data_IF_175304035353
#
_entry.id   IF_175304035353
#
_cell.length_a   1.000
_cell.length_b   1.000
_cell.length_c   1.000
_cell.angle_alpha   90.00
_cell.angle_beta   90.00
_cell.angle_gamma   90.00
#
_symmetry.space_group_name_H-M   'P 1'
#
loop_
_entity.id
_entity.type
_entity.pdbx_description
1 polymer ?
#
# COMPACT_ATOMS: atom_id res chain seq x y z
N UNK A 1 -7.13 -31.85 -47.78
CA UNK A 1 -5.76 -31.65 -46.73
C UNK A 1 -6.15 -30.00 -46.48
N UNK A 2 -7.00 -29.92 -45.83
CA UNK A 2 -7.08 -28.23 -45.38
C UNK A 2 -6.90 -28.35 -43.78
N UNK A 3 -5.90 -27.79 -43.23
CA UNK A 3 -5.08 -26.99 -42.39
C UNK A 3 -5.62 -26.10 -41.75
N UNK A 4 -6.38 -26.19 -40.38
CA UNK A 4 -7.16 -25.55 -39.57
C UNK A 4 -6.42 -24.80 -38.64
N UNK A 5 -6.15 -23.30 -38.97
CA UNK A 5 -5.69 -22.57 -37.72
C UNK A 5 -6.22 -22.27 -36.95
N UNK A 6 -5.95 -22.31 -35.47
CA UNK A 6 -6.91 -22.10 -34.67
C UNK A 6 -5.89 -20.70 -34.38
N UNK A 7 -6.88 -19.73 -34.17
CA UNK A 7 -6.69 -18.81 -33.57
C UNK A 7 -6.98 -18.40 -32.41
N UNK A 8 -6.33 -18.50 -31.45
CA UNK A 8 -6.03 -18.33 -30.01
C UNK A 8 -6.38 -16.86 -29.80
N UNK A 9 -7.17 -16.49 -29.31
CA UNK A 9 -7.70 -15.12 -29.15
C UNK A 9 -7.56 -14.93 -27.49
N UNK A 10 -6.25 -15.01 -26.70
CA UNK A 10 -6.64 -14.45 -25.49
C UNK A 10 -7.08 -13.13 -25.34
N UNK A 11 -8.60 -13.36 -25.09
CA UNK A 11 -9.22 -12.63 -24.16
C UNK A 11 -8.31 -12.08 -22.53
N UNK A 12 -7.41 -11.30 -22.70
CA UNK A 12 -7.26 -9.99 -21.56
C UNK A 12 -8.42 -9.93 -20.42
N UNK A 13 -8.43 -10.23 -19.49
CA UNK A 13 -9.62 -9.38 -18.54
C UNK A 13 -8.78 -8.60 -18.37
N UNK A 14 -8.84 -7.43 -18.70
CA UNK A 14 -8.35 -6.40 -17.99
C UNK A 14 -9.38 -5.50 -16.87
N UNK A 15 -8.96 -6.30 -15.87
CA UNK A 15 -9.95 -5.71 -14.41
C UNK A 15 -9.14 -4.12 -13.96
N UNK A 16 -9.05 -3.20 -14.96
CA UNK A 16 -8.48 -2.02 -14.69
C UNK A 16 -9.99 -1.30 -14.62
N UNK A 17 -9.75 -0.09 -13.54
CA UNK A 17 -10.67 0.72 -14.07
C UNK A 17 -10.43 2.38 -14.99
N UNK A 18 -10.86 1.30 -15.80
CA UNK A 18 -10.63 2.28 -17.55
C UNK A 18 -11.40 3.60 -17.48
N UNK A 19 -11.31 4.38 -17.13
CA UNK A 19 -12.24 5.71 -17.10
C UNK A 19 -11.38 6.17 -18.60
N UNK A 20 -11.88 6.76 -19.81
CA UNK A 20 -11.63 7.26 -20.91
C UNK A 20 -11.28 8.65 -20.69
N UNK A 21 -11.47 9.60 -19.65
CA UNK A 21 -11.45 11.03 -19.05
C UNK A 21 -10.42 11.62 -17.99
N UNK A 22 -9.49 10.49 -17.72
CA UNK A 22 -8.48 11.00 -16.86
C UNK A 22 -7.40 10.21 -17.53
N UNK A 23 -6.95 10.55 -18.91
CA UNK A 23 -6.11 9.74 -19.30
C UNK A 23 -4.85 10.09 -18.69
N UNK A 24 -4.09 9.18 -18.38
CA UNK A 24 -2.92 8.71 -17.79
C UNK A 24 -2.16 8.50 -16.78
N UNK A 25 -3.21 7.27 -15.98
CA UNK A 25 -2.43 6.91 -14.90
C UNK A 25 -3.34 5.14 -15.10
N UNK A 26 -2.56 4.44 -14.81
CA UNK A 26 -2.90 2.82 -13.57
C UNK A 26 -2.40 2.31 -13.18
N UNK A 27 -3.37 1.88 -11.94
CA UNK A 27 -2.90 1.30 -10.84
C UNK A 27 -3.23 -0.33 -10.85
N UNK A 28 -1.82 -0.90 -11.00
CA UNK A 28 -2.41 -2.58 -10.80
C UNK A 28 -1.79 -3.12 -9.47
N UNK A 29 -2.78 -4.14 -8.84
CA UNK A 29 -2.44 -4.74 -7.32
C UNK A 29 -1.55 -6.19 -7.93
N UNK A 30 -0.37 -5.85 -7.35
CA UNK A 30 0.64 -6.81 -7.36
C UNK A 30 0.92 -7.87 -6.34
N UNK A 31 0.59 -7.81 -5.45
CA UNK A 31 -0.26 -8.41 -4.07
C UNK A 31 -1.31 -8.26 -3.71
N UNK A 32 -1.85 -9.25 -3.02
CA UNK A 32 -3.73 -8.90 -2.36
C UNK A 32 -3.62 -11.15 -1.99
N UNK A 33 -5.09 -11.05 -1.27
CA UNK A 33 -5.14 -12.56 -0.95
C UNK A 33 -5.49 -13.14 -2.12
N UNK A 34 -5.98 -12.49 -3.37
CA UNK A 34 -6.30 -13.59 -4.52
C UNK A 34 -5.57 -12.78 -5.91
N UNK A 35 -5.11 -13.61 -6.25
CA UNK A 35 -4.47 -13.40 -7.31
C UNK A 35 -4.76 -14.02 -9.27
N UNK A 36 -4.77 -13.64 -9.96
CA UNK A 36 -4.64 -14.02 -11.24
C UNK A 36 -4.14 -15.24 -11.42
N UNK A 37 -4.57 -15.94 -12.30
CA UNK A 37 -3.95 -17.29 -12.76
C UNK A 37 -2.51 -17.05 -13.37
N UNK A 38 -1.87 -18.03 -12.56
CA UNK A 38 0.01 -18.19 -12.60
C UNK A 38 0.29 -17.39 -11.61
N UNK A 39 -0.62 -16.53 -10.99
CA UNK A 39 0.00 -15.57 -10.21
C UNK A 39 0.32 -16.51 -8.49
N UNK A 40 0.66 -15.44 -7.45
CA UNK A 40 0.68 -15.84 -6.02
C UNK A 40 -0.65 -15.22 -5.06
N UNK A 41 -1.27 -15.73 -4.48
CA UNK A 41 -2.19 -14.87 -3.62
C UNK A 41 -1.40 -14.82 -2.07
N UNK A 42 -1.56 -13.96 -1.19
CA UNK A 42 -0.66 -13.84 -0.28
C UNK A 42 -1.55 -13.15 0.76
N UNK A 43 -1.59 -13.00 2.28
CA UNK A 43 -1.41 -12.18 2.76
C UNK A 43 -0.73 -10.73 3.30
N UNK A 44 -0.89 -10.31 2.22
CA UNK A 44 -0.02 -8.82 1.85
C UNK A 44 -0.71 -7.96 0.90
N UNK A 45 -0.20 -6.36 0.80
CA UNK A 45 -0.31 -5.35 -0.32
C UNK A 45 0.75 -5.65 -1.19
N UNK A 46 0.80 -5.18 -2.73
CA UNK A 46 1.88 -3.41 -3.07
C UNK A 46 0.83 -3.39 -3.89
N UNK A 47 0.87 -2.19 -4.67
CA UNK A 47 0.28 -1.86 -5.63
C UNK A 47 1.19 -1.05 -6.89
N UNK A 48 1.34 -1.38 -8.07
CA UNK A 48 1.92 -0.24 -8.81
C UNK A 48 1.28 0.36 -9.74
N UNK A 49 1.91 1.86 -9.22
CA UNK A 49 1.16 3.29 -9.66
C UNK A 49 1.66 3.41 -11.02
N UNK A 50 1.36 3.54 -12.39
CA UNK A 50 2.15 4.33 -13.34
C UNK A 50 1.33 5.28 -14.15
N UNK A 51 1.96 5.68 -14.73
CA UNK A 51 1.52 7.31 -15.55
C UNK A 51 2.46 7.21 -17.01
N UNK A 52 2.43 8.85 -17.56
CA UNK A 52 3.44 8.38 -18.95
C UNK A 52 4.70 9.21 -18.58
N UNK A 53 4.52 9.37 -17.57
CA UNK A 53 6.51 9.99 -17.01
C UNK A 53 7.34 9.00 -15.79
N UNK A 54 6.15 8.40 -15.01
CA UNK A 54 6.99 7.77 -13.82
C UNK A 54 6.26 6.29 -13.31
N UNK A 55 6.87 5.62 -12.62
CA UNK A 55 6.31 4.34 -12.08
C UNK A 55 6.75 4.17 -10.24
N UNK A 56 5.42 4.19 -9.25
CA UNK A 56 5.87 3.95 -8.28
C UNK A 56 5.03 2.33 -8.23
N UNK A 57 6.00 2.35 -6.61
CA UNK A 57 5.21 0.59 -6.12
C UNK A 57 4.96 1.47 -4.61
N UNK A 58 3.68 0.78 -4.24
CA UNK A 58 2.67 1.02 -2.97
C UNK A 58 3.11 -0.53 -2.35
N UNK A 59 3.75 -0.41 -1.04
CA UNK A 59 4.44 -1.54 -0.77
C UNK A 59 4.74 -2.58 -1.39
N UNK A 60 5.07 -3.90 -0.46
CA UNK A 60 6.40 -4.59 -1.53
C UNK A 60 6.09 -6.34 -1.08
N UNK A 61 4.69 -6.03 -1.03
CA UNK A 61 4.41 -7.73 -0.49
C UNK A 61 4.88 -8.23 1.27
N UNK A 62 4.79 -9.52 1.37
CA UNK A 62 5.17 -10.71 2.32
C UNK A 62 6.55 -11.16 1.92
N UNK A 63 6.39 -12.29 1.16
CA UNK A 63 7.29 -12.94 0.46
C UNK A 63 8.30 -11.81 -0.50
N UNK A 64 9.72 -12.44 -0.76
CA UNK A 64 10.57 -11.13 -1.48
C UNK A 64 10.53 -11.80 -2.33
N UNK A 65 10.17 -12.75 -3.03
CA UNK A 65 9.44 -13.10 -4.60
C UNK A 65 7.81 -13.10 -5.20
N UNK A 66 7.23 -12.54 -4.50
CA UNK A 66 5.49 -12.53 -4.59
C UNK A 66 5.33 -11.48 -6.07
N UNK A 67 5.78 -10.08 -5.46
CA UNK A 67 5.97 -8.73 -6.18
C UNK A 67 6.62 -9.30 -7.70
N UNK A 68 7.64 -9.77 -7.61
CA UNK A 68 8.46 -10.32 -8.67
C UNK A 68 7.63 -11.35 -9.65
N UNK A 69 7.33 -12.20 -8.85
CA UNK A 69 6.72 -13.29 -9.30
C UNK A 69 5.25 -12.58 -10.53
N UNK A 70 4.19 -11.92 -9.63
CA UNK A 70 2.88 -11.17 -10.30
C UNK A 70 3.09 -9.97 -11.11
N UNK A 71 4.37 -9.16 -10.61
CA UNK A 71 5.00 -8.73 -12.18
C UNK A 71 4.93 -9.09 -13.34
N UNK A 72 5.53 -10.44 -13.46
CA UNK A 72 5.94 -10.79 -14.72
C UNK A 72 4.36 -11.27 -15.53
N UNK A 73 3.75 -12.18 -14.32
CA UNK A 73 2.63 -12.80 -14.73
C UNK A 73 1.55 -11.88 -15.07
N UNK A 74 1.31 -11.07 -14.94
CA UNK A 74 1.04 -9.54 -15.65
C UNK A 74 1.70 -8.60 -16.32
N UNK A 75 2.83 -8.88 -16.49
CA UNK A 75 3.30 -8.35 -18.47
C UNK A 75 3.59 -6.63 -17.79
N UNK A 76 3.95 -6.26 -15.92
CA UNK A 76 4.65 -5.54 -15.64
C UNK A 76 5.99 -5.18 -15.75
N UNK A 77 6.44 -4.15 -16.14
CA UNK A 77 8.16 -4.13 -16.46
C UNK A 77 8.32 -3.08 -14.87
N UNK A 78 8.68 -3.79 -13.88
CA UNK A 78 8.86 -2.51 -12.61
C UNK A 78 10.30 -2.24 -12.44
N UNK A 79 11.12 -2.51 -13.14
CA UNK A 79 12.57 -2.23 -13.50
C UNK A 79 12.61 -1.14 -12.99
N UNK A 80 11.95 -0.51 -13.88
CA UNK A 80 11.99 1.61 -14.07
C UNK A 80 11.18 2.06 -12.49
N UNK A 81 10.79 1.24 -11.68
CA UNK A 81 10.58 2.13 -10.57
C UNK A 81 11.99 2.34 -9.85
N UNK A 82 11.60 3.57 -9.16
CA UNK A 82 12.86 4.20 -8.82
C UNK A 82 12.41 4.33 -7.18
N UNK A 83 10.44 5.00 -7.10
CA UNK A 83 10.24 5.38 -5.74
C UNK A 83 9.66 4.22 -4.99
N UNK A 84 9.59 3.92 -4.21
CA UNK A 84 8.93 3.20 -2.93
C UNK A 84 7.96 3.73 -2.24
N UNK A 85 6.73 4.08 -1.83
CA UNK A 85 6.08 4.30 -0.64
C UNK A 85 5.30 3.21 0.39
N UNK A 86 6.13 2.94 1.35
CA UNK A 86 5.67 2.19 2.53
C UNK A 86 4.96 2.66 3.25
N UNK A 87 3.42 2.06 3.63
CA UNK A 87 2.34 2.34 4.09
C UNK A 87 2.76 2.57 5.63
N UNK A 88 3.06 1.13 5.98
CA UNK A 88 4.24 0.82 7.45
C UNK A 88 4.40 -0.01 7.44
N UNK A 89 5.41 -0.04 9.05
CA UNK A 89 6.66 -1.03 8.88
C UNK A 89 6.29 -2.84 9.04
N UNK A 90 4.87 -3.05 9.23
CA UNK A 90 4.56 -4.65 9.19
C UNK A 90 4.96 -5.01 8.15
N UNK A 91 6.03 -6.76 8.06
CA UNK A 91 6.41 -7.19 7.31
C UNK A 91 5.49 -8.11 6.00
N UNK A 92 4.00 -7.77 6.22
CA UNK A 92 3.91 -8.27 4.44
C UNK A 92 3.31 -6.84 4.01
N UNK A 93 4.26 -5.72 4.07
CA UNK A 93 4.49 -4.44 3.55
C UNK A 93 5.88 -4.07 2.91
N UNK A 94 6.44 -4.90 4.08
CA UNK A 94 8.19 -4.84 3.50
C UNK A 94 8.69 -5.50 3.35
N UNK A 95 8.29 -6.47 2.97
CA UNK A 95 8.92 -8.04 2.60
C UNK A 95 9.78 -8.10 1.46
N UNK A 96 9.45 -7.51 0.57
CA UNK A 96 9.77 -7.79 -1.00
C UNK A 96 11.08 -6.77 -0.66
N UNK A 97 10.54 -5.26 -0.75
CA UNK A 97 11.90 -4.35 -0.74
C UNK A 97 13.10 -4.48 -0.97
N UNK A 98 14.09 -5.09 0.16
CA UNK A 98 15.79 -5.28 -0.73
C UNK A 98 15.85 -6.06 -1.55
N UNK A 99 14.80 -7.18 -1.88
CA UNK A 99 14.74 -8.30 -2.80
C UNK A 99 14.76 -7.59 -4.19
N UNK A 100 14.15 -6.41 -4.55
CA UNK A 100 13.50 -5.96 -5.49
C UNK A 100 14.48 -4.90 -5.84
N UNK A 101 15.21 -3.95 -4.82
CA UNK A 101 16.43 -3.49 -4.93
C UNK A 101 17.53 -4.36 -5.87
N UNK A 102 17.62 -4.99 -4.89
CA UNK A 102 18.90 -6.52 -5.36
C UNK A 102 18.93 -7.11 -6.80
N UNK A 103 17.49 -7.25 -7.29
CA UNK A 103 17.35 -7.82 -8.40
C UNK A 103 17.29 -6.77 -9.62
N UNK A 104 16.99 -5.72 -9.31
CA UNK A 104 17.16 -4.39 -10.39
C UNK A 104 18.16 -3.40 -10.83
N UNK A 105 18.77 -3.16 -9.55
CA UNK A 105 19.94 -1.90 -9.53
C UNK A 105 20.92 -2.58 -10.62
N UNK A 106 21.60 -3.18 -11.16
CA UNK A 106 22.35 -3.50 -12.19
C UNK A 106 21.64 -3.18 -13.27
N UNK A 107 20.20 -3.29 -13.62
CA UNK A 107 19.97 -3.31 -14.75
C UNK A 107 19.83 -1.33 -14.82
N UNK A 108 19.08 -0.91 -13.93
CA UNK A 108 18.83 0.38 -13.27
C UNK A 108 19.34 0.92 -12.06
N UNK A 109 20.16 1.68 -11.93
CA UNK A 109 21.02 2.05 -10.82
C UNK A 109 20.30 2.40 -9.87
N UNK A 110 18.99 2.92 -10.42
CA UNK A 110 18.01 4.36 -9.65
C UNK A 110 17.07 3.03 -9.17
N UNK A 111 16.34 1.74 -9.81
CA UNK A 111 15.87 1.29 -9.64
C UNK A 111 15.56 0.76 -8.23
N UNK A 112 14.52 0.97 -7.34
CA UNK A 112 14.18 0.82 -5.93
C UNK A 112 15.07 1.81 -5.11
N UNK A 113 15.26 2.59 -5.36
CA UNK A 113 16.61 2.94 -4.63
C UNK A 113 16.03 4.25 -3.62
N UNK A 114 14.86 4.84 -3.84
CA UNK A 114 14.70 6.01 -2.91
C UNK A 114 13.08 4.91 -2.06
N UNK A 115 12.51 4.70 -0.92
CA UNK A 115 12.04 4.06 0.15
C UNK A 115 11.12 5.91 0.44
N UNK A 116 10.04 6.08 0.58
CA UNK A 116 9.52 6.84 1.59
C UNK A 116 8.56 6.26 2.36
N UNK A 117 8.59 6.67 3.72
CA UNK A 117 8.04 5.98 4.90
C UNK A 117 7.99 7.58 5.74
N UNK A 118 6.53 7.17 6.46
CA UNK A 118 5.95 7.68 7.50
C UNK A 118 6.81 8.26 8.90
N UNK A 119 6.64 9.28 9.50
CA UNK A 119 7.66 9.27 10.79
C UNK A 119 7.00 8.40 11.98
N UNK A 120 7.78 7.61 12.26
CA UNK A 120 7.58 6.26 13.32
C UNK A 120 7.96 5.11 12.50
N UNK A 121 8.48 5.45 11.39
CA UNK A 121 8.73 3.92 10.66
C UNK A 121 9.76 2.97 10.96
N UNK A 122 10.73 3.99 11.52
CA UNK A 122 12.12 3.17 12.51
C UNK A 122 12.18 3.08 13.82
N UNK A 123 10.58 3.63 14.34
CA UNK A 123 10.51 2.96 15.96
C UNK A 123 11.14 1.61 15.86
N UNK A 124 11.59 1.19 17.75
CA UNK A 124 11.84 -0.42 17.89
C UNK A 124 10.57 -0.48 18.80
N UNK A 125 9.87 -1.77 18.05
CA UNK A 125 9.29 -2.44 19.03
C UNK A 125 9.31 -3.53 19.38
N UNK A 126 8.39 -4.04 20.37
CA UNK A 126 8.52 -4.83 21.22
C UNK A 126 7.64 -5.41 21.58
N UNK A 127 7.07 -6.74 21.66
CA UNK A 127 5.89 -7.74 22.18
C UNK A 127 6.00 -7.78 23.71
N UNK A 128 5.00 -8.15 24.05
CA UNK A 128 4.84 -8.01 25.38
C UNK A 128 5.73 -9.16 26.65
N UNK A 129 6.23 -9.94 25.46
CA UNK A 129 7.30 -10.81 26.12
C UNK A 129 8.88 -9.91 26.31
N UNK A 130 8.98 -8.98 25.43
CA UNK A 130 9.79 -8.08 25.56
C UNK A 130 11.04 -8.49 24.27
N UNK A 131 10.47 -9.25 23.21
CA UNK A 131 11.06 -9.31 21.90
C UNK A 131 10.92 -8.54 20.99
N UNK A 132 11.89 -7.86 19.92
CA UNK A 132 12.38 -6.57 19.25
C UNK A 132 11.28 -7.23 18.01
N UNK A 133 10.70 -6.17 17.30
CA UNK A 133 9.84 -6.51 16.08
C UNK A 133 9.93 -5.47 14.99
N UNK A 134 10.67 -6.19 13.92
CA UNK A 134 10.87 -4.44 13.16
C UNK A 134 10.31 -4.84 11.52
N UNK A 135 10.89 -4.09 10.20
CA UNK A 135 10.26 -4.60 8.96
C UNK A 135 10.75 -5.10 8.46
N UNK A 136 10.07 -6.18 7.55
CA UNK A 136 10.36 -7.20 7.04
C UNK A 136 10.82 -8.70 7.29
N UNK A 137 10.08 -8.70 8.69
CA UNK A 137 10.52 -9.54 9.70
C UNK A 137 12.05 -9.87 10.18
N UNK A 138 13.00 -8.43 10.43
CA UNK A 138 13.92 -8.25 10.80
C UNK A 138 12.98 -7.95 12.51
N UNK A 139 14.43 -7.97 13.70
CA UNK A 139 13.56 -8.14 14.91
C UNK A 139 14.01 -6.64 15.10
N UNK A 140 15.01 -5.96 14.30
CA UNK A 140 15.71 -4.70 14.61
C UNK A 140 15.74 -3.68 13.94
N UNK A 141 14.52 -2.94 13.96
CA UNK A 141 14.37 -1.66 12.79
C UNK A 141 15.65 -1.49 12.30
N UNK A 142 16.69 -1.21 12.85
CA UNK A 142 17.98 -0.33 12.67
C UNK A 142 18.49 -1.28 11.86
N UNK A 143 18.61 -2.48 11.94
CA UNK A 143 19.29 -3.68 11.39
C UNK A 143 18.33 -3.66 9.65
N UNK A 144 17.24 -3.43 9.96
CA UNK A 144 16.76 -3.38 8.36
C UNK A 144 17.04 -2.53 7.53
N UNK A 145 17.02 -1.10 8.75
CA UNK A 145 17.79 0.53 7.77
C UNK A 145 18.59 0.36 7.38
N UNK A 146 19.66 -0.34 7.93
CA UNK A 146 21.40 -0.40 7.90
C UNK A 146 21.53 -1.67 6.45
N UNK A 147 21.24 -2.45 6.20
CA UNK A 147 20.84 -3.43 4.91
C UNK A 147 20.40 -2.90 3.92
N UNK A 148 19.11 -2.26 4.65
CA UNK A 148 18.54 -1.68 2.88
C UNK A 148 19.48 -0.47 2.64
N UNK A 149 20.17 0.55 3.01
CA UNK A 149 20.91 1.83 3.11
C UNK A 149 22.33 1.18 2.42
N UNK A 150 22.85 0.08 3.13
CA UNK A 150 23.86 -1.00 2.31
C UNK A 150 23.74 -1.47 1.08
N UNK A 151 22.35 -1.55 0.64
CA UNK A 151 22.16 -2.13 -1.18
C UNK A 151 21.43 -0.77 -1.60
N UNK A 152 22.07 0.39 -1.17
CA UNK A 152 21.74 1.90 -1.73
C UNK A 152 20.35 1.91 -1.87
N UNK A 153 19.54 1.74 -1.01
CA UNK A 153 18.04 2.21 -0.33
C UNK A 153 18.68 3.83 0.29
N UNK A 154 17.92 4.82 -0.37
CA UNK A 154 17.68 6.03 0.61
C UNK A 154 16.22 6.17 1.54
N UNK A 155 16.58 6.61 2.53
CA UNK A 155 14.89 6.62 2.90
C UNK A 155 14.47 7.90 3.16
N UNK A 156 13.54 8.40 2.91
CA UNK A 156 12.56 9.52 2.76
C UNK A 156 12.01 9.46 3.86
N UNK A 157 11.83 10.57 5.08
CA UNK A 157 10.79 10.65 6.35
C UNK A 157 9.94 11.29 5.92
N UNK A 158 8.35 11.13 6.45
CA UNK A 158 7.62 12.19 5.76
C UNK A 158 6.83 12.78 7.48
N UNK A 159 7.52 14.04 7.40
CA UNK A 159 6.49 14.16 8.36
C UNK A 159 5.03 14.30 8.40
N UNK A 160 4.49 15.39 7.25
CA UNK A 160 3.28 15.29 7.15
C UNK A 160 2.83 15.09 5.73
N UNK A 161 2.69 15.51 4.93
CA UNK A 161 2.57 15.14 3.52
C UNK A 161 3.22 15.69 2.79
N UNK A 162 3.51 14.71 1.60
CA UNK A 162 4.21 14.73 0.10
C UNK A 162 3.77 14.40 -0.93
N UNK A 163 3.57 15.41 -2.02
CA UNK A 163 3.71 15.04 -3.42
C UNK A 163 4.73 14.18 -3.99
N UNK A 164 4.44 13.17 -3.73
CA UNK A 164 6.04 11.70 -4.72
C UNK A 164 6.10 11.67 -5.95
N UNK A 165 4.52 12.44 -6.62
CA UNK A 165 4.77 12.64 -8.59
C UNK A 165 3.80 13.55 -8.65
N UNK A 166 3.35 14.17 -9.28
CA UNK A 166 2.58 14.91 -10.39
C UNK A 166 0.78 14.17 -10.11
N UNK A 167 0.27 15.15 -8.97
CA UNK A 167 -0.84 14.63 -8.38
C UNK A 167 -1.10 13.38 -7.44
N UNK A 168 -0.25 12.82 -7.20
CA UNK A 168 0.03 11.33 -6.26
C UNK A 168 0.52 12.22 -5.08
N UNK A 169 0.07 12.04 -3.52
CA UNK A 169 0.71 12.44 -2.17
C UNK A 169 0.48 11.37 -1.49
N UNK A 170 1.74 11.32 -1.13
CA UNK A 170 1.69 10.19 0.31
C UNK A 170 1.18 10.93 1.64
N UNK A 171 0.13 10.39 2.41
CA UNK A 171 -0.48 11.79 3.44
C UNK A 171 0.47 11.75 4.39
N UNK A 172 1.31 11.07 4.93
CA UNK A 172 2.45 11.29 6.03
C UNK A 172 1.61 10.50 7.34
N UNK A 173 2.23 10.84 8.71
CA UNK A 173 1.20 10.10 9.41
C UNK A 173 -0.05 10.60 9.40
N UNK A 174 -1.56 10.15 9.99
CA UNK A 174 -2.55 10.44 9.93
C UNK A 174 -3.46 10.49 11.23
N UNK A 175 -3.97 11.72 11.35
CA UNK A 175 -4.68 12.20 12.90
C UNK A 175 -5.71 11.28 13.11
N UNK A 176 -6.21 10.69 14.26
CA UNK A 176 -7.01 9.42 14.22
C UNK A 176 -8.26 10.44 15.09
N UNK A 177 -8.83 11.26 14.35
CA UNK A 177 -9.85 12.27 15.04
C UNK A 177 -11.56 11.52 15.26
N UNK A 178 -11.65 10.70 14.35
CA UNK A 178 -13.00 9.82 14.25
C UNK A 178 -12.73 8.36 14.75
N UNK A 179 -11.99 8.05 13.84
CA UNK A 179 -11.85 6.52 14.06
C UNK A 179 -10.45 6.66 15.06
N UNK A 180 -10.58 5.53 16.18
CA UNK A 180 -9.36 5.23 16.70
C UNK A 180 -8.80 4.48 16.56
N UNK A 181 -7.46 3.79 17.36
CA UNK A 181 -6.74 3.00 16.69
C UNK A 181 -7.77 1.43 16.19
N UNK A 182 -6.83 1.42 15.13
CA UNK A 182 -7.33 -0.26 14.20
C UNK A 182 -5.80 -1.28 13.87
N UNK A 183 -6.02 -1.60 14.45
CA UNK A 183 -4.96 -2.99 14.51
C UNK A 183 -4.70 -4.02 15.24
N UNK A 184 -3.80 -4.81 15.13
CA UNK A 184 -3.22 -5.46 16.59
C UNK A 184 -2.94 -4.82 17.70
N UNK A 185 -3.10 -5.45 18.52
CA UNK A 185 -2.86 -5.21 19.85
C UNK A 185 -1.08 -5.96 20.69
N UNK A 186 -0.87 -5.36 21.55
CA UNK A 186 0.48 -6.35 22.19
C UNK A 186 1.49 -5.71 22.04
N UNK A 187 2.00 -4.74 20.56
CA UNK A 187 3.51 -4.20 20.56
C UNK A 187 3.28 -3.75 21.27
N UNK A 188 4.22 -2.69 21.65
CA UNK A 188 5.14 -1.58 22.82
C UNK A 188 5.84 -0.84 21.92
N UNK A 189 6.12 0.75 21.84
CA UNK A 189 7.25 1.68 21.44
C UNK A 189 7.81 1.69 22.91
N UNK A 190 9.30 2.36 23.20
CA UNK A 190 9.91 2.89 24.23
C UNK A 190 9.51 4.46 23.45
N UNK A 191 9.53 5.66 24.74
CA UNK A 191 9.20 6.65 24.00
C UNK A 191 9.79 7.30 25.78
N UNK A 192 10.69 7.88 25.87
CA UNK A 192 11.58 8.26 27.21
C UNK A 192 11.41 7.83 27.95
N UNK A 193 11.82 6.27 27.97
CA UNK A 193 11.94 5.21 29.14
C UNK A 193 10.75 4.79 29.27
N UNK A 194 9.41 5.01 29.05
CA UNK A 194 8.00 4.73 28.99
C UNK A 194 7.60 3.87 28.11
N UNK A 195 7.46 2.83 27.96
CA UNK A 195 6.90 1.67 27.70
C UNK A 195 5.07 2.25 26.79
N UNK A 196 4.75 2.77 25.36
CA UNK A 196 3.48 2.71 25.41
C UNK A 196 3.15 1.94 24.09
N UNK A 197 1.97 1.44 24.20
CA UNK A 197 1.32 0.64 23.39
C UNK A 197 1.44 1.26 21.99
N UNK A 198 1.94 0.20 20.90
CA UNK A 198 2.41 0.78 19.17
C UNK A 198 0.37 1.12 18.77
N UNK A 199 0.68 2.01 18.17
CA UNK A 199 -0.60 2.49 17.46
C UNK A 199 -0.60 2.53 16.38
N UNK A 200 0.72 2.53 15.56
CA UNK A 200 1.07 2.26 13.92
C UNK A 200 0.72 3.23 13.81
N UNK A 201 1.71 4.72 14.44
CA UNK A 201 1.80 5.90 14.35
C UNK A 201 2.31 6.03 12.53
N UNK A 202 3.28 5.00 12.18
CA UNK A 202 3.78 5.21 10.76
C UNK A 202 2.64 5.13 9.67
N UNK A 203 1.69 4.76 10.21
CA UNK A 203 0.58 4.18 8.76
C UNK A 203 0.29 5.67 8.04
N UNK A 204 0.62 5.32 6.68
CA UNK A 204 0.13 6.22 5.65
C UNK A 204 -0.59 5.54 4.10
N UNK A 205 -1.28 6.94 3.54
CA UNK A 205 -1.71 5.64 2.48
C UNK A 205 -0.71 6.82 1.26
N UNK A 206 -1.58 6.81 -0.23
CA UNK A 206 -1.17 7.59 -1.23
C UNK A 206 -2.67 8.01 -1.30
N UNK A 207 -2.73 9.29 -2.05
CA UNK A 207 -4.13 9.89 -2.60
C UNK A 207 -3.88 10.23 -3.81
N UNK A 208 -4.60 9.96 -5.11
CA UNK A 208 -4.38 10.61 -5.93
C UNK A 208 -5.45 11.47 -6.39
N UNK A 209 -4.87 12.57 -7.32
CA UNK A 209 -5.93 13.12 -7.61
C UNK A 209 -6.53 13.32 -9.05
N UNK A 210 -8.17 13.11 -8.88
CA UNK A 210 -8.90 12.90 -10.35
C UNK A 210 -9.74 14.59 -11.06
N UNK A 211 -10.12 14.05 -11.68
CA UNK A 211 -11.35 15.27 -11.99
C UNK A 211 -12.34 15.19 -11.00
N UNK A 212 -12.87 13.35 -10.75
CA UNK A 212 -14.02 12.94 -10.09
C UNK A 212 -13.44 13.35 -8.41
N UNK A 213 -12.09 13.64 -8.04
CA UNK A 213 -12.03 13.54 -6.58
C UNK A 213 -10.53 12.62 -6.12
N UNK A 214 -10.39 12.30 -5.16
CA UNK A 214 -9.81 11.45 -4.55
C UNK A 214 -9.85 10.41 -4.72
N UNK A 215 -8.53 9.43 -5.33
CA UNK A 215 -8.20 8.14 -5.37
C UNK A 215 -7.22 7.61 -3.75
N UNK A 216 -7.91 6.61 -3.23
CA UNK A 216 -7.35 6.67 -1.73
C UNK A 216 -6.45 5.29 -2.04
N UNK A 217 -5.51 4.95 -1.51
CA UNK A 217 -4.77 3.79 -1.75
C UNK A 217 -4.34 3.58 -0.41
N UNK A 218 -4.75 2.68 0.31
CA UNK A 218 -4.01 2.19 1.37
C UNK A 218 -3.85 0.73 1.75
N UNK A 219 -2.33 0.46 2.65
CA UNK A 219 -1.88 -0.59 2.81
C UNK A 219 -3.11 -1.81 3.97
N UNK A 220 -3.05 -1.07 5.08
CA UNK A 220 -3.76 -1.57 5.56
C UNK A 220 -4.98 -0.77 6.92
N UNK A 221 -4.53 0.51 6.57
CA UNK A 221 -5.81 2.15 7.20
C UNK A 221 -5.51 1.35 8.75
N UNK A 222 -4.35 1.55 8.84
CA UNK A 222 -4.72 1.23 10.66
C UNK A 222 -4.66 2.88 11.33
N UNK A 223 -4.87 4.06 10.53
CA UNK A 223 -5.79 5.37 10.79
C UNK A 223 -6.81 5.65 10.42
N UNK A 224 -7.39 4.33 9.67
CA UNK A 224 -9.27 4.33 9.99
C UNK A 224 -9.13 5.08 8.20
N UNK A 225 -9.97 4.86 7.63
CA UNK A 225 -10.63 5.14 6.53
C UNK A 225 -10.87 6.46 6.27
N UNK A 226 -11.75 6.68 7.36
CA UNK A 226 -12.40 8.18 7.52
C UNK A 226 -11.25 8.80 7.80
N UNK A 227 -10.91 8.92 8.93
CA UNK A 227 -9.84 9.47 9.21
C UNK A 227 -8.45 10.10 8.10
N UNK A 228 -8.30 8.90 7.13
CA UNK A 228 -7.20 8.91 5.49
C UNK A 228 -8.38 9.74 4.86
N UNK A 229 -9.06 9.88 4.65
CA UNK A 229 -10.07 10.27 3.72
C UNK A 229 -10.28 12.10 4.10
N UNK A 230 -10.20 12.05 5.27
CA UNK A 230 -10.31 13.63 5.94
C UNK A 230 -9.08 14.10 5.62
N UNK A 231 -7.67 13.58 5.84
CA UNK A 231 -6.39 13.91 5.94
C UNK A 231 -6.11 14.23 4.10
N UNK A 232 -7.02 13.56 3.37
CA UNK A 232 -6.49 14.23 1.70
C UNK A 232 -7.43 14.94 1.57
N UNK A 233 -8.73 14.73 2.19
CA UNK A 233 -9.40 16.19 1.91
C UNK A 233 -8.66 17.79 2.96
N UNK A 234 -7.97 17.45 4.06
CA UNK A 234 -7.13 18.86 3.93
C UNK A 234 -5.84 18.99 3.33
N UNK A 235 -5.40 18.44 2.72
CA UNK A 235 -4.59 18.63 1.39
C UNK A 235 -5.04 19.07 0.29
N UNK A 236 -5.97 18.95 -0.48
CA UNK A 236 -7.04 19.52 -1.51
C UNK A 236 -8.45 18.71 -1.22
N UNK A 237 -9.27 19.99 -1.12
CA UNK A 237 -10.57 20.02 -0.45
C UNK A 237 -11.63 19.72 -2.08
N UNK A 238 -11.65 18.18 -1.96
CA UNK A 238 -12.37 17.72 -3.15
C UNK A 238 -12.92 16.14 -2.45
N UNK A 239 -13.93 15.40 -3.11
CA UNK A 239 -14.52 13.96 -2.60
C UNK A 239 -13.54 13.10 -2.40
N UNK A 240 -13.45 12.13 -1.90
CA UNK A 240 -12.96 10.96 -2.18
C UNK A 240 -13.50 9.83 -3.02
N UNK A 241 -13.44 10.23 -4.15
CA UNK A 241 -14.30 9.25 -5.03
C UNK A 241 -14.38 7.75 -5.22
N UNK A 242 -12.95 7.46 -4.62
CA UNK A 242 -12.55 5.57 -4.90
C UNK A 242 -11.53 5.61 -4.02
N UNK A 243 -11.44 4.31 -3.48
CA UNK A 243 -10.50 3.79 -2.30
C UNK A 243 -10.12 2.02 -2.95
N UNK A 244 -8.88 1.53 -2.64
CA UNK A 244 -8.21 0.56 -3.41
C UNK A 244 -7.27 0.17 -2.29
N UNK A 245 -7.83 -1.29 -1.76
CA UNK A 245 -6.43 -2.07 -0.68
C UNK A 245 -6.88 -2.61 0.77
N UNK A 246 -6.22 -2.18 1.35
CA UNK A 246 -6.39 -2.79 2.65
C UNK A 246 -7.09 -1.65 3.80
N UNK A 247 -8.32 -2.15 4.55
CA UNK A 247 -8.53 -1.27 5.07
C UNK A 247 -8.86 -1.70 6.58
N UNK A 248 -8.35 -3.00 6.88
CA UNK A 248 -8.32 -3.39 8.14
C UNK A 248 -9.64 -3.54 8.94
N UNK A 249 -10.61 -4.06 8.09
CA UNK A 249 -12.03 -4.01 8.30
C UNK A 249 -12.56 -5.87 8.45
N UNK A 250 -11.72 -6.80 8.42
CA UNK A 250 -11.57 -8.40 8.26
C UNK A 250 -12.60 -8.87 9.62
N UNK A 251 -11.92 -7.86 10.50
CA UNK A 251 -12.64 -8.49 12.30
C UNK A 251 -13.45 -7.32 12.54
N UNK A 252 -14.26 -6.61 11.87
CA UNK A 252 -15.15 -5.37 12.19
C UNK A 252 -16.59 -5.95 12.36
N UNK A 253 -17.24 -5.59 13.24
CA UNK A 253 -18.50 -5.99 13.07
C UNK A 253 -19.38 -5.32 12.22
N UNK A 254 -21.00 -6.13 11.94
CA UNK A 254 -21.67 -5.41 11.11
C UNK A 254 -21.68 -4.11 11.25
N UNK A 255 -22.06 -3.52 12.50
CA UNK A 255 -22.10 -2.16 12.83
C UNK A 255 -21.33 -0.99 12.20
N UNK A 256 -19.70 -1.51 12.49
CA UNK A 256 -19.11 -0.53 12.05
C UNK A 256 -18.79 -1.09 10.56
N UNK A 257 -18.83 -1.87 9.63
CA UNK A 257 -18.94 -1.87 8.26
C UNK A 257 -19.74 -1.49 7.74
N UNK A 258 -21.47 -1.79 8.39
CA UNK A 258 -21.96 -0.49 7.38
C UNK A 258 -22.42 1.12 7.60
N UNK A 259 -21.82 1.11 9.15
CA UNK A 259 -21.66 2.86 9.31
C UNK A 259 -20.41 3.28 8.09
N UNK A 260 -19.17 2.44 8.06
CA UNK A 260 -18.13 2.93 7.10
C UNK A 260 -18.71 3.25 5.82
N UNK A 261 -19.47 2.34 5.42
CA UNK A 261 -19.93 2.10 3.99
C UNK A 261 -20.71 3.27 3.38
N UNK A 262 -21.87 3.60 4.57
CA UNK A 262 -22.74 4.70 4.67
C UNK A 262 -22.07 6.14 4.47
N UNK A 263 -21.07 6.41 5.57
CA UNK A 263 -19.78 7.47 5.65
C UNK A 263 -19.48 7.60 4.22
N UNK A 264 -18.49 6.78 3.76
CA UNK A 264 -17.87 7.11 2.68
C UNK A 264 -19.01 7.13 1.05
N UNK A 265 -20.50 6.53 1.09
CA UNK A 265 -21.07 7.10 0.13
C UNK A 265 -21.67 8.32 0.42
N UNK A 266 -22.13 8.91 1.35
CA UNK A 266 -22.53 10.54 2.00
C UNK A 266 -21.18 11.01 1.35
N UNK A 267 -19.74 10.74 2.04
CA UNK A 267 -18.97 12.00 0.89
C UNK A 267 -18.37 11.54 -0.38
N UNK A 268 -19.10 11.09 -0.78
CA UNK A 268 -18.92 11.10 -2.37
C UNK A 268 -17.76 9.73 -3.18
N UNK A 269 -18.00 8.64 -2.37
CA UNK A 269 -17.28 7.79 -2.59
C UNK A 269 -18.12 7.33 -3.64
N UNK A 270 -17.61 6.46 -4.81
CA UNK A 270 -18.55 5.26 -5.85
C UNK A 270 -17.59 4.55 -6.39
N UNK A 271 -16.64 4.10 -5.95
CA UNK A 271 -15.40 2.97 -6.39
C UNK A 271 -15.04 2.73 -5.00
N UNK A 272 -15.00 1.29 -4.29
CA UNK A 272 -14.41 0.57 -3.55
C UNK A 272 -14.32 -0.75 -4.04
N UNK A 273 -12.48 -0.51 -3.63
CA UNK A 273 -11.45 -2.40 -4.40
C UNK A 273 -11.08 -2.49 -2.90
N UNK A 274 -11.61 -3.15 -1.94
CA UNK A 274 -11.29 -3.98 -0.49
C UNK A 274 -10.72 -5.11 -0.92
N UNK A 275 -9.15 -5.41 -0.67
CA UNK A 275 -8.13 -6.55 -0.67
C UNK A 275 -7.83 -6.63 0.82
N UNK A 276 -6.74 -7.49 0.70
CA UNK A 276 -5.93 -7.66 2.20
C UNK A 276 -6.40 -7.78 3.14
N UNK A 277 -6.18 -7.02 4.21
CA UNK A 277 -6.35 -7.10 5.72
C UNK A 277 -8.43 -6.26 6.11
N UNK A 278 -8.91 -5.85 4.03
CA UNK A 278 -10.17 -5.51 4.06
C UNK A 278 -11.13 -6.38 4.74
N UNK A 279 -10.83 -7.89 4.11
CA UNK A 279 -11.46 -9.26 4.45
C UNK A 279 -12.45 -9.13 2.95
N UNK A 280 -12.56 -9.82 2.91
CA UNK A 280 -13.79 -9.91 1.58
C UNK A 280 -14.97 -9.82 2.09
N UNK A 281 -15.41 -10.52 3.47
CA UNK A 281 -17.25 -9.96 3.07
C UNK A 281 -16.95 -8.31 3.60
N UNK A 282 -16.28 -7.43 4.52
CA UNK A 282 -16.67 -6.19 4.49
C UNK A 282 -16.53 -5.72 2.44
N UNK A 283 -15.12 -5.87 1.91
CA UNK A 283 -15.16 -5.45 0.44
C UNK A 283 -16.40 -5.88 -0.19
N UNK A 284 -17.37 -6.73 0.10
CA UNK A 284 -18.11 -6.95 -0.86
C UNK A 284 -19.73 -6.20 0.07
N UNK A 285 -19.24 -5.60 0.66
CA UNK A 285 -20.44 -5.02 1.79
C UNK A 285 -20.39 -3.59 1.73
N UNK A 286 -19.60 -3.10 1.20
CA UNK A 286 -19.51 -1.46 1.31
C UNK A 286 -19.78 -1.15 -0.42
#
# INVERSE_FOLDING_TARGET
SGSVASQNQSQSIHNGISNSADAGYEITVLATNISNYGGFGEWSFSALYENENESILFDTGFHEDTVLHNAKVLQKDISKVEKVVLSHFHADHTGGLIKLRKTYRNENSEAFSEAYVAKGFFNQRYTTEGLKVGPAGFEDALAFKNLAEKEGITFIVIENHLEVAKGLFATGPVERVVEKYNGPSGLFISNNGKNEADIIRDDQSLGMVTQKGWVMMSGCGHSGIINTAKKLQSIKKMPVYGAIGGFHLFKASDDVINKTGLWLKDNGMTKFMGGHCTGIYAANTI
#
